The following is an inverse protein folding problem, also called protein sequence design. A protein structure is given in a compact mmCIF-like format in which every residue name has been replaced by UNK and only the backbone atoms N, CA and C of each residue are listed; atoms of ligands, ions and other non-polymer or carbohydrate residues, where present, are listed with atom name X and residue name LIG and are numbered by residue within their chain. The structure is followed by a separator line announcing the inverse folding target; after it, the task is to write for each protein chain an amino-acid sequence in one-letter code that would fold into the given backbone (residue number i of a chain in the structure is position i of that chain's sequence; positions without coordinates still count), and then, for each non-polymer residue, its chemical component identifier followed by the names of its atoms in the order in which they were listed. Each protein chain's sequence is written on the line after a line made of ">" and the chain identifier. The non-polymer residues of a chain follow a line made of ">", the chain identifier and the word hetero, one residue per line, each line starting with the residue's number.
data_IF_008892141295
#
_entry.id   IF_008892141295
#
_cell.length_a   1.000
_cell.length_b   1.000
_cell.length_c   1.000
_cell.angle_alpha   90.00
_cell.angle_beta   90.00
_cell.angle_gamma   90.00
#
_symmetry.space_group_name_H-M   'P 1'
#
loop_
_entity.id
_entity.type
_entity.pdbx_description
1 polymer ?
#
# COMPACT_ATOMS: atom_id res chain seq x y z
N UNK A 1 9.27 2.34 25.61
CA UNK A 1 9.42 2.48 24.19
C UNK A 1 9.57 1.30 23.49
N UNK A 2 8.16 0.64 22.78
CA UNK A 2 8.31 -0.18 21.60
C UNK A 2 9.25 -0.28 20.85
N UNK A 3 10.17 -1.14 20.37
CA UNK A 3 11.17 -0.73 19.19
C UNK A 3 10.13 -1.06 17.74
N UNK A 4 9.89 -0.10 17.49
CA UNK A 4 9.95 -0.28 16.02
C UNK A 4 10.66 -1.52 15.08
N UNK A 5 9.86 -2.44 14.58
CA UNK A 5 10.40 -3.42 14.03
C UNK A 5 10.25 -3.56 12.40
N UNK A 6 10.85 -3.82 11.45
CA UNK A 6 10.54 -3.82 9.87
C UNK A 6 9.05 -5.51 10.11
N UNK A 7 8.15 -4.74 9.63
CA UNK A 7 7.28 -6.32 9.23
C UNK A 7 6.96 -6.17 7.77
N UNK A 8 6.50 -7.66 7.73
CA UNK A 8 6.05 -7.74 6.19
C UNK A 8 4.81 -8.52 5.69
N UNK A 9 3.71 -7.65 5.19
CA UNK A 9 2.95 -7.75 4.79
C UNK A 9 2.60 -8.42 3.42
N UNK A 10 1.94 -9.31 3.09
CA UNK A 10 1.04 -9.50 2.05
C UNK A 10 -0.44 -9.29 2.07
N UNK A 11 -0.80 -8.93 1.11
CA UNK A 11 -2.14 -8.69 0.30
C UNK A 11 -2.62 -8.27 -0.93
N UNK A 12 -3.77 -7.45 -1.26
CA UNK A 12 -4.17 -7.32 -2.00
C UNK A 12 -4.38 -5.79 -2.14
N UNK A 13 -3.71 -4.32 -3.13
CA UNK A 13 -4.43 -3.24 -2.98
C UNK A 13 -5.92 -3.11 -3.19
N UNK A 14 -6.35 -3.01 -2.13
CA UNK A 14 -7.94 -2.51 -2.05
C UNK A 14 -8.64 -1.10 -2.28
N UNK A 15 -7.69 -0.27 -2.46
CA UNK A 15 -8.27 0.96 -2.71
C UNK A 15 -6.64 1.78 -3.27
N UNK A 16 -6.75 2.81 -4.17
CA UNK A 16 -5.65 3.75 -4.63
C UNK A 16 -6.01 5.43 -4.49
N UNK A 17 -5.25 5.82 -3.60
CA UNK A 17 -5.43 6.98 -2.93
C UNK A 17 -5.66 8.19 -4.19
N UNK A 18 -6.42 8.66 -4.91
CA UNK A 18 -5.69 9.85 -6.23
C UNK A 18 -5.36 11.43 -5.49
N UNK A 19 -4.18 12.09 -5.19
CA UNK A 19 -3.91 13.24 -4.50
C UNK A 19 -4.36 14.30 -5.86
N UNK A 20 -5.09 15.31 -5.02
CA UNK A 20 -5.34 16.35 -5.74
C UNK A 20 -4.15 17.33 -6.13
N UNK A 21 -4.23 18.47 -7.25
CA UNK A 21 -2.54 18.38 -8.16
C UNK A 21 -2.20 19.59 -6.86
N UNK A 22 -2.67 19.90 -6.10
CA UNK A 22 -2.24 20.85 -5.04
C UNK A 22 -1.72 20.10 -4.29
N UNK A 23 -1.81 18.90 -4.14
CA UNK A 23 -1.44 18.48 -3.03
C UNK A 23 0.39 17.42 -3.24
N UNK A 24 1.37 17.57 -1.95
CA UNK A 24 2.54 16.94 -2.06
C UNK A 24 2.15 15.54 -3.14
N UNK A 25 3.22 15.68 -3.75
CA UNK A 25 3.76 14.37 -4.67
C UNK A 25 3.78 13.25 -4.01
N UNK A 26 2.81 12.23 -3.91
CA UNK A 26 2.61 11.31 -3.38
C UNK A 26 1.32 10.11 -3.23
N UNK A 27 1.98 8.96 -3.70
CA UNK A 27 0.76 8.06 -3.38
C UNK A 27 0.77 7.42 -2.74
N UNK A 28 -0.41 7.19 -2.45
CA UNK A 28 -1.38 6.09 -1.27
C UNK A 28 -2.22 5.11 -1.41
N UNK A 29 -1.69 3.96 -0.92
CA UNK A 29 -2.52 2.52 -1.82
C UNK A 29 -3.38 2.30 -0.24
N UNK A 30 -4.18 1.22 -0.24
CA UNK A 30 -4.87 0.49 0.48
C UNK A 30 -4.16 -1.07 0.85
N UNK A 31 -3.88 -1.51 1.24
CA UNK A 31 -3.59 -3.04 1.24
C UNK A 31 -4.09 -3.75 2.67
N UNK A 32 -4.74 -4.64 1.50
CA UNK A 32 -5.63 -5.48 2.88
C UNK A 32 -5.22 -7.20 2.70
N UNK A 33 -4.76 -7.76 3.68
CA UNK A 33 -4.21 -8.87 4.30
C UNK A 33 -5.13 -10.35 4.27
N UNK A 34 -6.63 -9.86 4.77
CA UNK A 34 -7.61 -10.62 5.37
C UNK A 34 -7.97 -10.68 6.47
N UNK A 35 -6.89 -9.15 7.61
CA UNK A 35 -7.29 -9.20 9.13
C UNK A 35 -7.25 -7.98 9.17
N UNK A 36 -7.02 -6.85 8.48
CA UNK A 36 -7.28 -5.46 8.64
C UNK A 36 -6.42 -4.80 6.97
N UNK A 37 -6.40 -3.52 7.58
CA UNK A 37 -5.82 -2.20 5.87
C UNK A 37 -4.74 -2.28 6.64
N UNK A 38 -3.12 -2.34 5.53
CA UNK A 38 -2.37 -1.10 6.03
C UNK A 38 -2.32 -0.15 4.89
N UNK A 39 -2.10 0.87 4.85
CA UNK A 39 -1.76 1.69 3.82
C UNK A 39 -0.11 2.46 3.55
N UNK A 40 0.10 1.78 2.48
CA UNK A 40 1.71 2.47 2.52
C UNK A 40 1.51 4.31 1.68
N UNK A 41 2.48 4.62 2.05
CA UNK A 41 2.49 6.00 1.36
C UNK A 41 4.26 6.23 0.77
N UNK A 42 4.32 6.51 -0.54
CA UNK A 42 5.35 6.81 -1.29
C UNK A 42 5.16 8.39 -1.30
N UNK A 43 5.97 9.17 -0.53
CA UNK A 43 6.37 10.54 -0.43
C UNK A 43 7.29 10.86 -1.42
N UNK A 44 7.01 11.93 -2.54
CA UNK A 44 7.66 12.48 -3.55
C UNK A 44 7.36 11.51 -4.97
N UNK A 45 6.35 10.50 -4.89
CA UNK A 45 6.39 9.70 -6.01
C UNK A 45 4.72 10.10 -6.40
N UNK A 46 4.63 10.51 -7.84
CA UNK A 46 3.41 10.79 -8.37
C UNK A 46 2.50 9.50 -8.95
N UNK A 47 3.23 8.39 -9.18
CA UNK A 47 3.01 6.74 -9.49
C UNK A 47 3.97 5.37 -8.96
N UNK A 48 3.40 4.95 -8.60
CA UNK A 48 3.99 3.50 -8.45
C UNK A 48 3.94 2.31 -9.88
N UNK A 49 4.88 1.98 -10.59
CA UNK A 49 4.45 1.43 -11.49
C UNK A 49 3.96 -0.14 -11.23
N UNK A 50 2.91 -0.94 -11.79
CA UNK A 50 2.47 -1.65 -11.44
C UNK A 50 1.82 -1.98 -10.30
N UNK A 51 1.54 -1.02 -9.45
CA UNK A 51 0.41 -1.13 -8.12
C UNK A 51 -0.73 -0.08 -9.05
N UNK A 52 -1.74 -1.33 -8.93
CA UNK A 52 -3.48 -0.54 -8.72
C UNK A 52 -4.10 -1.35 -8.01
N UNK A 53 -5.46 -1.18 -8.58
CA UNK A 53 -6.95 -1.78 -7.44
C UNK A 53 -6.16 -3.16 -7.90
N UNK A 54 -6.95 -4.02 -6.75
CA UNK A 54 -6.77 -6.09 -6.60
C UNK A 54 -5.30 -6.09 -7.38
N UNK A 55 -3.77 -5.31 -7.41
CA UNK A 55 -2.64 -5.81 -7.47
C UNK A 55 -2.24 -6.51 -6.30
N UNK A 56 -2.07 -7.64 -6.51
CA UNK A 56 -1.05 -8.79 -5.09
C UNK A 56 0.27 -8.34 -4.80
N UNK A 57 0.38 -7.79 -3.66
CA UNK A 57 1.64 -7.24 -3.20
C UNK A 57 2.38 -7.97 -1.99
N UNK A 58 3.98 -7.83 -2.03
CA UNK A 58 4.21 -7.21 -0.62
C UNK A 58 5.09 -6.28 -0.16
N UNK A 59 4.56 -5.57 1.16
CA UNK A 59 5.22 -4.77 1.60
C UNK A 59 6.28 -5.38 2.67
N UNK A 60 6.77 -4.35 2.76
CA UNK A 60 8.59 -4.38 3.60
C UNK A 60 8.39 -3.27 4.39
N UNK A 61 8.54 -2.50 5.47
CA UNK A 61 8.60 -1.57 6.42
C UNK A 61 8.24 -1.91 7.49
N UNK A 62 8.45 -0.21 8.34
CA UNK A 62 7.91 0.01 9.77
C UNK A 62 6.56 0.56 9.52
N UNK A 63 5.78 -0.52 10.15
CA UNK A 63 4.04 0.49 10.86
C UNK A 63 4.03 1.37 11.45
N UNK A 64 3.46 2.33 11.50
CA UNK A 64 3.47 2.95 12.15
C UNK A 64 1.56 3.81 12.45
N UNK A 65 1.36 4.01 13.77
CA UNK A 65 0.06 4.36 14.06
C UNK A 65 -0.30 5.44 13.45
N UNK A 66 -1.39 6.21 12.61
CA UNK A 66 -1.97 7.50 12.21
C UNK A 66 -3.21 7.28 12.42
N UNK A 67 -3.81 8.03 13.71
CA UNK A 67 -5.33 7.73 14.03
C UNK A 67 -5.42 6.53 14.81
N UNK A 68 -6.84 5.82 14.06
CA UNK A 68 -6.55 4.55 13.64
C UNK A 68 -6.19 3.12 12.63
N UNK A 69 -5.44 4.29 11.96
CA UNK A 69 -5.02 3.12 10.51
C UNK A 69 -3.85 3.11 10.46
N UNK A 70 -3.39 1.93 10.50
CA UNK A 70 -1.48 1.28 10.21
C UNK A 70 -1.16 1.93 9.02
N UNK A 71 -0.08 2.93 9.41
CA UNK A 71 0.29 3.37 7.98
C UNK A 71 1.97 2.82 7.72
N UNK A 72 2.39 2.76 6.47
CA UNK A 72 3.64 2.61 6.02
C UNK A 72 4.13 3.74 5.24
N UNK A 73 5.45 4.12 5.63
CA UNK A 73 6.52 5.49 5.01
C UNK A 73 7.11 4.62 4.13
N UNK A 74 7.01 4.96 2.93
CA UNK A 74 8.41 4.52 1.87
C UNK A 74 8.66 3.26 1.79
N UNK A 75 7.58 2.50 1.77
CA UNK A 75 7.64 0.72 2.36
C UNK A 75 8.75 0.24 1.04
N UNK A 76 9.12 -0.85 0.78
CA UNK A 76 10.03 -1.76 -0.01
C UNK A 76 8.45 -2.67 -0.63
N UNK A 77 8.32 -2.55 -1.97
CA UNK A 77 7.25 -3.15 -2.34
C UNK A 77 7.41 -4.54 -3.15
N UNK A 78 7.03 -5.86 -3.38
CA UNK A 78 7.36 -6.90 -4.73
C UNK A 78 5.63 -6.80 -4.95
N UNK A 79 5.48 -7.30 -6.05
CA UNK A 79 4.16 -7.68 -6.79
C UNK A 79 4.92 -9.04 -7.19
N UNK A 80 3.70 -9.75 -6.51
CA UNK A 80 3.33 -11.05 -6.61
C UNK A 80 2.56 -11.36 -7.69
N UNK A 81 1.25 -10.56 -7.73
CA UNK A 81 0.15 -11.06 -8.81
C UNK A 81 -0.07 -9.43 -9.71
N UNK A 82 -0.71 -10.15 -10.52
CA UNK A 82 -1.67 -8.90 -11.34
C UNK A 82 -3.21 -8.79 -10.84
N UNK A 83 -3.62 -8.02 -10.91
CA UNK A 83 -5.27 -7.89 -10.35
C UNK A 83 -6.31 -9.23 -11.13
N UNK A 84 -6.42 -9.84 -10.58
CA UNK A 84 -7.46 -11.45 -11.24
C UNK A 84 -8.68 -10.53 -12.24
N UNK A 85 -7.78 -10.51 -13.59
CA UNK A 85 -8.90 -10.17 -14.75
C UNK A 85 -10.07 -11.31 -14.35
N UNK A 86 -11.22 -10.45 -14.11
CA UNK A 86 -12.39 -11.57 -13.66
C UNK A 86 -12.71 -12.27 -15.03
N UNK A 87 -12.08 -13.38 -14.74
CA UNK A 87 -12.90 -14.43 -16.10
C UNK A 87 -14.19 -14.08 -16.45
N UNK A 88 -14.56 -12.28 -17.17
CA UNK A 88 -15.71 -12.48 -18.03
C UNK A 88 -15.88 -13.42 -18.50
N UNK A 89 -16.77 -14.92 -18.07
CA UNK A 89 -17.19 -15.62 -18.48
C UNK A 89 -18.81 -15.75 -18.96
#
# INVERSE_FOLDING_TARGET
>A
MERRRPVRVTGFVSSVVIQPASAPCSVEIDVFDGTGTVTAIWLGQSRIPGIGPGTRLVLEGVAARRGDHRVMYNPRYEITGLPDEEEDA
#
